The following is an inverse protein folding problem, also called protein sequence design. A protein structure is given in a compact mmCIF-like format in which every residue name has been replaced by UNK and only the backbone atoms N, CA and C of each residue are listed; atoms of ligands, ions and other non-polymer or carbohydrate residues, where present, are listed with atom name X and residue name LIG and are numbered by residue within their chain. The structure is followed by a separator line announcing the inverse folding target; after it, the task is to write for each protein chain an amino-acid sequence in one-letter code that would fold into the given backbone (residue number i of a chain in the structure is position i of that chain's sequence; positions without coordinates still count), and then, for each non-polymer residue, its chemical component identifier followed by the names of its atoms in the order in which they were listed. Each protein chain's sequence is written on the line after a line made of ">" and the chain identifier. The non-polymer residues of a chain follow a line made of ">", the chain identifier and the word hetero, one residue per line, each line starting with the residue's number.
data_IF_716217558496
#
_entry.id   IF_716217558496
#
_cell.length_a   1.000
_cell.length_b   1.000
_cell.length_c   1.000
_cell.angle_alpha   90.00
_cell.angle_beta   90.00
_cell.angle_gamma   90.00
#
_symmetry.space_group_name_H-M   'P 1'
#
loop_
_entity.id
_entity.type
_entity.pdbx_description
1 polymer ?
#
# COMPACT_ATOMS: atom_id res chain seq x y z
N UNK A 1 -21.29 -4.06 -13.99
CA UNK A 1 -20.14 -5.40 -14.13
C UNK A 1 -19.79 -5.61 -13.48
N UNK A 2 -19.93 -6.71 -12.41
CA UNK A 2 -18.96 -6.65 -11.24
C UNK A 2 -17.39 -7.28 -11.93
N UNK A 3 -16.05 -6.54 -11.76
CA UNK A 3 -14.82 -6.93 -12.19
C UNK A 3 -14.75 -8.48 -11.73
N UNK A 4 -14.51 -9.37 -12.67
CA UNK A 4 -13.40 -10.63 -12.38
C UNK A 4 -12.75 -10.84 -11.83
N UNK A 5 -12.16 -9.83 -11.32
CA UNK A 5 -10.37 -10.03 -10.94
C UNK A 5 -10.01 -10.24 -9.53
N UNK A 6 -11.62 -10.18 -8.29
CA UNK A 6 -11.31 -10.23 -7.19
C UNK A 6 -11.43 -11.97 -6.36
N UNK A 7 -11.39 -12.64 -7.28
CA UNK A 7 -11.63 -14.17 -6.73
C UNK A 7 -10.24 -14.97 -7.24
N UNK A 8 -10.05 -15.35 -6.05
CA UNK A 8 -8.24 -16.37 -5.99
C UNK A 8 -7.11 -15.66 -6.93
N UNK A 9 -6.32 -15.05 -6.69
CA UNK A 9 -4.66 -15.19 -6.57
C UNK A 9 -4.10 -15.18 -5.52
N UNK A 10 -3.02 -16.05 -5.89
CA UNK A 10 -1.82 -16.65 -4.74
C UNK A 10 -1.01 -15.28 -4.93
N UNK A 11 -0.81 -14.28 -3.76
CA UNK A 11 0.63 -13.99 -3.32
C UNK A 11 1.24 -13.19 -5.10
N UNK A 12 0.83 -12.17 -5.49
CA UNK A 12 1.23 -11.42 -6.49
C UNK A 12 1.83 -10.29 -6.12
N UNK A 13 2.48 -9.81 -7.13
CA UNK A 13 3.74 -8.46 -6.54
C UNK A 13 2.96 -6.91 -6.26
N UNK A 14 1.62 -6.87 -5.96
CA UNK A 14 1.05 -5.60 -5.52
C UNK A 14 1.02 -4.82 -4.39
N UNK A 15 1.78 -5.60 -3.19
CA UNK A 15 2.24 -4.91 -2.34
C UNK A 15 3.76 -4.21 -2.30
N UNK A 16 4.26 -3.84 -3.67
CA UNK A 16 5.58 -3.11 -4.07
C UNK A 16 5.58 -2.41 -2.67
N UNK A 17 4.88 -1.63 -2.37
CA UNK A 17 5.04 -0.91 -1.33
C UNK A 17 5.78 -0.59 -0.12
N UNK A 18 5.91 -2.10 0.83
CA UNK A 18 6.59 -2.26 1.89
C UNK A 18 8.11 -2.91 1.12
N UNK A 19 8.27 -2.99 0.19
CA UNK A 19 9.67 -3.66 -0.44
C UNK A 19 10.48 -2.34 -0.49
N UNK A 20 9.79 -0.96 -1.24
CA UNK A 20 10.50 0.33 -1.48
C UNK A 20 10.88 1.29 0.25
N UNK A 21 9.47 0.72 0.90
CA UNK A 21 9.48 1.80 1.83
C UNK A 21 10.33 1.11 3.06
N UNK A 22 9.92 -0.09 3.86
CA UNK A 22 10.51 -0.86 4.71
C UNK A 22 11.84 -1.97 3.58
N UNK A 23 12.10 -2.23 2.92
CA UNK A 23 13.13 -2.93 2.18
C UNK A 23 13.92 -2.38 1.76
N UNK A 24 13.75 -0.89 1.02
CA UNK A 24 14.94 0.10 0.65
C UNK A 24 15.13 1.30 1.67
N UNK A 25 14.40 1.59 2.95
CA UNK A 25 14.41 2.31 3.58
C UNK A 25 13.65 3.67 3.21
N UNK A 26 12.72 3.56 2.30
CA UNK A 26 12.66 5.44 1.91
C UNK A 26 11.15 5.54 2.35
N UNK A 27 11.07 6.50 2.95
CA UNK A 27 9.80 7.51 3.49
C UNK A 27 8.57 6.91 2.76
N UNK A 28 7.40 6.30 3.49
CA UNK A 28 6.54 6.19 3.26
C UNK A 28 5.46 7.10 1.82
N UNK A 29 5.76 8.67 2.48
CA UNK A 29 5.09 9.65 1.59
C UNK A 29 5.81 9.34 -0.09
N UNK A 30 7.29 9.42 -0.01
CA UNK A 30 7.63 9.43 -1.05
C UNK A 30 7.69 7.92 -1.88
N UNK A 31 7.27 7.13 -1.46
CA UNK A 31 7.01 5.55 -2.07
C UNK A 31 5.38 6.13 -2.24
N UNK A 32 4.38 5.96 -1.71
CA UNK A 32 3.30 6.94 -2.23
C UNK A 32 3.13 8.04 -3.60
N UNK A 33 4.82 8.88 -3.58
CA UNK A 33 4.76 9.78 -4.47
C UNK A 33 4.64 9.25 -5.65
N UNK A 34 6.37 8.55 -5.81
CA UNK A 34 6.53 7.50 -6.96
C UNK A 34 5.63 6.54 -7.89
N UNK A 35 4.87 5.83 -7.03
CA UNK A 35 3.62 5.29 -7.00
C UNK A 35 2.62 5.65 -7.78
N UNK A 36 2.04 7.12 -7.36
CA UNK A 36 0.93 7.54 -8.02
C UNK A 36 1.70 8.36 -9.40
N UNK A 37 2.77 8.19 -9.47
CA UNK A 37 3.37 9.28 -10.44
C UNK A 37 3.57 8.65 -11.74
N UNK A 38 2.95 7.35 -11.61
CA UNK A 38 3.69 6.01 -12.66
C UNK A 38 1.99 6.40 -13.41
N UNK A 39 0.79 6.54 -12.62
CA UNK A 39 -0.53 6.53 -13.47
C UNK A 39 -1.35 7.28 -13.22
N UNK A 40 -2.38 8.11 -13.69
CA UNK A 40 -2.96 9.17 -12.94
C UNK A 40 -4.45 8.10 -12.28
N UNK A 41 -4.46 6.77 -12.66
CA UNK A 41 -5.50 6.41 -11.94
C UNK A 41 -4.57 4.81 -11.24
N UNK A 42 -5.16 4.10 -10.38
CA UNK A 42 -4.06 3.07 -9.90
C UNK A 42 -5.11 2.49 -8.56
N UNK A 43 -4.46 1.17 -8.23
CA UNK A 43 -4.83 0.60 -7.25
C UNK A 43 -3.28 0.08 -6.37
N UNK A 44 -2.92 0.34 -5.17
CA UNK A 44 -2.17 0.02 -4.35
C UNK A 44 -2.47 -0.63 -3.23
N UNK A 45 -1.96 -2.11 -2.80
CA UNK A 45 -2.25 -2.78 -2.19
C UNK A 45 -1.25 -2.44 -0.72
N UNK A 46 -1.66 -2.05 0.30
CA UNK A 46 -0.72 -1.51 1.29
C UNK A 46 -1.00 -2.57 2.43
N UNK A 47 0.35 -3.38 2.78
CA UNK A 47 0.30 -4.48 4.03
C UNK A 47 0.53 -3.16 5.03
N UNK A 48 -0.37 -4.03 6.17
CA UNK A 48 0.09 -3.03 7.60
C UNK A 48 1.06 -3.98 8.23
N UNK A 49 1.78 -3.26 9.54
CA UNK A 49 2.89 -3.63 10.25
C UNK A 49 2.59 -4.77 10.52
N UNK A 50 1.03 -5.92 11.01
CA UNK A 50 0.54 -6.67 11.52
C UNK A 50 0.74 -8.20 10.21
N UNK A 51 1.07 -7.49 8.95
CA UNK A 51 1.04 -8.51 7.67
C UNK A 51 2.42 -9.28 7.93
N UNK A 52 2.21 -10.87 7.96
CA UNK A 52 3.79 -11.86 8.15
C UNK A 52 4.63 -11.41 7.05
N UNK A 53 4.64 -10.77 6.30
CA UNK A 53 5.47 -10.44 5.40
C UNK A 53 6.45 -9.31 5.72
N UNK A 54 5.74 -8.21 6.22
CA UNK A 54 5.86 -6.80 6.92
C UNK A 54 6.80 -7.39 8.32
N UNK A 55 6.33 -8.15 8.93
CA UNK A 55 7.04 -8.79 10.32
C UNK A 55 7.90 -9.40 9.91
N UNK A 56 8.17 -10.51 8.96
CA UNK A 56 9.32 -10.67 8.47
C UNK A 56 10.46 -9.72 8.07
N UNK A 57 9.93 -8.98 7.30
CA UNK A 57 11.10 -7.18 7.05
C UNK A 57 11.57 -6.91 7.78
N UNK A 58 10.82 -6.72 8.94
CA UNK A 58 11.39 -5.99 10.78
C UNK A 58 11.95 -6.77 11.32
N UNK A 59 12.06 -8.31 11.19
CA UNK A 59 12.35 -9.05 11.63
C UNK A 59 13.85 -9.10 12.19
N UNK A 60 14.65 -8.04 10.96
CA UNK A 60 16.04 -8.23 10.59
C UNK A 60 16.08 -6.81 11.09
N UNK A 61 15.47 -5.92 11.52
CA UNK A 61 15.91 -4.70 11.29
C UNK A 61 15.28 -3.66 12.97
N UNK A 62 16.26 -2.79 12.84
CA UNK A 62 15.41 -1.64 13.76
C UNK A 62 14.16 -1.05 13.79
N UNK A 63 12.92 -1.09 14.12
CA UNK A 63 11.81 -0.26 13.53
C UNK A 63 11.83 1.40 13.59
N UNK A 64 12.64 2.00 12.69
CA UNK A 64 12.70 2.75 12.25
C UNK A 64 11.50 4.04 11.53
N UNK A 65 10.02 2.89 11.44
CA UNK A 65 9.33 3.10 10.08
C UNK A 65 7.83 4.11 10.96
N UNK A 66 8.16 4.76 11.92
CA UNK A 66 6.94 4.95 12.89
C UNK A 66 5.61 5.49 11.72
N UNK A 67 6.35 6.01 10.97
CA UNK A 67 4.95 6.73 9.42
C UNK A 67 4.14 5.47 8.60
N UNK A 68 5.05 4.14 9.00
CA UNK A 68 4.25 3.63 8.48
C UNK A 68 3.07 2.39 8.54
N UNK A 69 2.04 3.85 8.64
CA UNK A 69 0.92 2.78 8.80
C UNK A 69 -0.16 3.20 8.27
N UNK A 70 -1.57 2.60 8.34
CA UNK A 70 -2.70 2.86 7.62
C UNK A 70 -3.04 4.56 7.40
N UNK A 71 -2.74 5.04 8.60
CA UNK A 71 -3.76 6.63 8.41
C UNK A 71 -2.71 7.91 8.25
N UNK A 72 -1.15 7.63 7.95
CA UNK A 72 -0.04 8.07 7.49
C UNK A 72 -0.23 7.85 5.93
N UNK A 73 -0.28 6.97 5.35
CA UNK A 73 -0.56 5.59 4.26
C UNK A 73 -2.16 6.72 3.06
N UNK A 74 -3.08 6.64 3.93
CA UNK A 74 -4.28 6.99 3.80
C UNK A 74 -3.79 8.68 3.54
N UNK A 75 -3.31 9.49 4.20
CA UNK A 75 -3.13 10.83 4.00
C UNK A 75 -1.96 11.18 2.89
N UNK A 76 -1.04 10.23 2.40
CA UNK A 76 0.12 10.58 1.89
C UNK A 76 -0.74 10.22 0.02
N UNK A 77 -1.92 9.39 -0.30
CA UNK A 77 -2.51 9.13 -1.03
C UNK A 77 -3.61 10.41 -1.01
N UNK A 78 -4.41 10.70 -0.23
CA UNK A 78 -5.41 11.78 -0.17
C UNK A 78 -4.62 13.02 -0.69
N UNK A 79 -3.56 13.38 -0.59
CA UNK A 79 -2.58 14.85 -0.61
C UNK A 79 -2.24 14.58 -2.24
N UNK A 80 -2.37 13.56 -3.19
CA UNK A 80 -2.31 13.79 -3.93
C UNK A 80 -3.02 13.16 -5.17
N UNK A 81 -4.44 12.50 -4.69
CA UNK A 81 -5.25 12.13 -5.51
C UNK A 81 -6.46 11.85 -4.69
N UNK A 82 -7.46 11.77 -4.99
CA UNK A 82 -9.11 10.97 -4.70
C UNK A 82 -8.68 9.54 -3.99
N UNK A 83 -9.27 9.35 -2.92
CA UNK A 83 -9.43 7.85 -2.46
C UNK A 83 -10.87 7.55 -2.81
N UNK A 84 -11.04 6.44 -4.08
CA UNK A 84 -12.04 6.00 -4.71
C UNK A 84 -12.72 4.89 -4.04
N UNK A 85 -12.15 4.00 -3.60
CA UNK A 85 -12.78 2.10 -3.14
C UNK A 85 -11.41 1.84 -2.17
N UNK A 86 -11.74 1.59 -0.79
CA UNK A 86 -11.07 0.74 0.00
C UNK A 86 -11.60 -0.66 -0.28
N UNK A 87 -10.76 -1.71 -0.25
CA UNK A 87 -11.41 -3.47 -0.08
C UNK A 87 -10.47 -3.89 0.94
N UNK A 88 -10.49 -4.25 2.11
CA UNK A 88 -10.25 -4.87 3.24
C UNK A 88 -10.15 -6.27 1.98
N UNK A 89 -8.40 -6.91 2.30
CA UNK A 89 -8.57 -8.63 1.39
C UNK A 89 -7.76 -9.63 2.56
N UNK A 90 -7.36 -9.07 3.82
CA UNK A 90 -6.84 -10.16 4.50
C UNK A 90 -6.75 -9.87 6.13
N UNK A 91 -8.03 -9.66 7.08
CA UNK A 91 -8.64 -9.70 8.01
C UNK A 91 -7.19 -8.97 9.02
N UNK A 92 -7.55 -7.36 8.46
CA UNK A 92 -7.83 -6.25 8.78
C UNK A 92 -5.82 -6.16 8.83
N UNK A 93 -5.33 -7.45 7.88
CA UNK A 93 -3.81 -7.12 7.95
C UNK A 93 -3.41 -6.27 6.63
N UNK A 94 -4.41 -6.38 5.22
CA UNK A 94 -4.09 -5.85 4.38
C UNK A 94 -5.08 -5.45 3.46
N UNK A 95 -5.15 -3.89 2.74
CA UNK A 95 -6.02 -3.25 2.03
C UNK A 95 -5.74 -2.47 0.84
N UNK A 96 -6.30 -3.23 -0.17
CA UNK A 96 -6.32 -2.24 -1.72
C UNK A 96 -7.33 -0.73 -1.41
N UNK A 97 -6.20 -0.05 -2.05
CA UNK A 97 -6.53 1.10 -2.05
C UNK A 97 -6.78 1.61 -3.51
N UNK A 98 -8.26 1.70 -3.87
CA UNK A 98 -8.30 2.46 -5.42
C UNK A 98 -7.69 4.51 -5.40
N UNK A 99 -7.13 4.80 -6.43
CA UNK A 99 -7.18 6.41 -6.04
C UNK A 99 -7.20 6.71 -8.06
N UNK A 100 -7.92 8.13 -7.95
CA UNK A 100 -8.02 8.96 -9.11
C UNK A 100 -7.34 10.48 -9.17
N UNK A 101 -6.60 10.73 -9.49
CA UNK A 101 -5.72 11.87 -9.82
C UNK A 101 -5.78 12.73 -11.28
N UNK A 102 -6.78 11.90 -11.73
CA UNK A 102 -7.26 12.50 -13.06
C UNK A 102 -8.23 13.59 -13.15
N UNK A 103 -8.78 14.27 -11.97
CA UNK A 103 -9.11 15.44 -12.11
C UNK A 103 -8.85 16.50 -11.65
#
# INVERSE_FOLDING_TARGET
>A
MPCAVCRSLPLSPLAVIHHIAIGRNVPLDMAVDWLMGIAPVGVIEFPTKDDPMVQTLLSQREDIFADYDTDHFRAAVSARGGIVEEEETIAGKRFLLRYDRSR
#
